data_IF_025946670667
#
_entry.id   IF_025946670667
#
_cell.length_a   1.000
_cell.length_b   1.000
_cell.length_c   1.000
_cell.angle_alpha   90.00
_cell.angle_beta   90.00
_cell.angle_gamma   90.00
#
_symmetry.space_group_name_H-M   'P 1'
#
loop_
_entity.id
_entity.type
_entity.pdbx_description
1 polymer ?
#
# COMPACT_ATOMS: atom_id res chain seq x y z
N UNK A 1 10.78 10.01 -65.91
CA UNK A 1 9.93 9.52 -64.90
C UNK A 1 10.09 8.71 -63.95
N UNK A 2 9.72 9.37 -62.88
CA UNK A 2 9.94 8.63 -61.65
C UNK A 2 8.37 7.55 -61.15
N UNK A 3 8.83 6.32 -61.36
CA UNK A 3 7.51 5.15 -61.17
C UNK A 3 8.04 5.69 -59.66
N UNK A 4 6.55 6.10 -59.12
CA UNK A 4 5.66 5.94 -57.45
C UNK A 4 5.06 4.94 -57.43
N UNK A 5 5.85 3.66 -56.99
CA UNK A 5 5.34 2.55 -56.12
C UNK A 5 3.99 3.18 -55.06
N UNK A 6 2.65 2.34 -55.12
CA UNK A 6 2.22 3.06 -54.12
C UNK A 6 2.60 2.66 -52.74
N UNK A 7 2.44 3.54 -51.85
CA UNK A 7 2.30 3.42 -50.63
C UNK A 7 1.47 2.41 -50.18
N UNK A 8 1.74 1.35 -48.96
CA UNK A 8 0.90 0.29 -48.55
C UNK A 8 -0.17 0.59 -47.75
N UNK A 9 -1.30 0.21 -48.03
CA UNK A 9 -2.34 0.61 -47.31
C UNK A 9 -2.39 -0.19 -45.88
N UNK A 10 -2.13 0.52 -45.12
CA UNK A 10 -2.31 -0.41 -43.36
C UNK A 10 -3.42 -1.04 -43.55
N UNK A 11 -4.03 -1.95 -43.16
CA UNK A 11 -5.18 -2.73 -43.20
C UNK A 11 -5.57 -2.97 -41.94
N UNK A 12 -6.64 -2.08 -42.11
CA UNK A 12 -7.43 -2.05 -40.91
C UNK A 12 -8.09 -3.35 -40.34
N UNK A 13 -7.19 -4.11 -39.50
CA UNK A 13 -7.77 -5.42 -38.79
C UNK A 13 -8.98 -4.72 -37.99
N UNK A 14 -9.99 -5.00 -38.63
CA UNK A 14 -11.52 -5.21 -37.86
C UNK A 14 -11.46 -5.72 -36.98
N UNK A 15 -11.25 -4.97 -35.69
CA UNK A 15 -11.27 -5.88 -34.40
C UNK A 15 -12.76 -5.89 -33.80
N UNK A 16 -13.20 -6.81 -33.38
CA UNK A 16 -14.61 -7.03 -32.09
C UNK A 16 -14.20 -5.38 -31.01
N UNK A 17 -15.57 -4.86 -31.61
CA UNK A 17 -15.69 -3.53 -30.52
C UNK A 17 -16.03 -4.09 -29.06
N UNK A 18 -15.46 -3.64 -28.06
CA UNK A 18 -15.99 -3.36 -26.81
C UNK A 18 -16.33 -2.27 -26.22
N UNK A 19 -17.43 -2.08 -25.61
CA UNK A 19 -17.87 -1.13 -24.83
C UNK A 19 -17.19 -0.16 -23.42
N UNK A 20 -16.70 0.59 -23.30
CA UNK A 20 -15.51 0.91 -22.27
C UNK A 20 -16.93 2.36 -21.45
N UNK A 21 -16.89 2.04 -20.61
CA UNK A 21 -17.75 3.19 -19.76
C UNK A 21 -16.75 3.31 -18.75
N UNK A 22 -16.39 4.76 -18.51
CA UNK A 22 -15.81 5.37 -17.42
C UNK A 22 -16.61 6.15 -16.06
N UNK A 23 -16.37 6.09 -15.11
CA UNK A 23 -17.37 6.45 -13.75
C UNK A 23 -16.31 7.27 -13.22
N UNK A 24 -16.22 8.89 -13.17
CA UNK A 24 -15.04 9.51 -12.61
C UNK A 24 -14.32 9.95 -13.40
N UNK A 25 -14.09 11.92 -13.55
CA UNK A 25 -13.34 12.08 -14.70
C UNK A 25 -12.24 13.18 -13.83
N UNK A 26 -11.84 12.72 -12.35
CA UNK A 26 -10.94 13.42 -11.46
C UNK A 26 -9.28 13.32 -12.38
N UNK A 27 -8.52 13.54 -11.23
CA UNK A 27 -7.20 13.73 -11.69
C UNK A 27 -6.52 12.21 -12.62
N UNK A 28 -6.57 11.48 -11.68
CA UNK A 28 -6.97 9.77 -12.78
C UNK A 28 -7.64 9.56 -13.56
N UNK A 29 -9.06 9.24 -13.79
CA UNK A 29 -10.42 9.55 -14.77
C UNK A 29 -9.74 9.88 -15.66
N UNK A 30 -9.59 11.57 -16.14
CA UNK A 30 -9.33 12.38 -16.89
C UNK A 30 -8.22 11.95 -18.06
N UNK A 31 -7.17 11.56 -16.84
CA UNK A 31 -5.92 10.89 -17.88
C UNK A 31 -6.37 9.92 -18.78
N UNK A 32 -7.13 8.48 -17.77
CA UNK A 32 -7.80 7.46 -18.70
C UNK A 32 -8.58 7.81 -19.93
N UNK A 33 -9.29 8.69 -19.90
CA UNK A 33 -10.16 9.13 -21.15
C UNK A 33 -9.12 9.50 -21.86
N UNK A 34 -8.29 10.80 -21.48
CA UNK A 34 -7.37 11.37 -22.93
C UNK A 34 -6.57 10.33 -22.94
N UNK A 35 -5.84 9.24 -22.38
CA UNK A 35 -4.78 8.00 -22.90
C UNK A 35 -5.76 7.07 -23.43
N UNK A 36 -7.25 6.98 -23.41
CA UNK A 36 -8.18 5.45 -24.28
C UNK A 36 -7.77 6.56 -25.98
N UNK A 37 -8.49 7.90 -25.87
CA UNK A 37 -9.05 8.56 -26.76
C UNK A 37 -7.61 8.61 -27.82
N UNK A 38 -6.48 9.16 -27.05
CA UNK A 38 -5.47 9.37 -28.06
C UNK A 38 -4.77 7.72 -28.71
N UNK A 39 -4.35 6.82 -27.66
CA UNK A 39 -3.66 5.36 -28.03
C UNK A 39 -4.49 5.16 -28.65
N UNK A 40 -6.12 5.06 -28.64
CA UNK A 40 -7.13 3.94 -29.18
C UNK A 40 -6.50 3.00 -29.98
N UNK A 41 -5.93 2.87 -31.12
CA UNK A 41 -5.30 2.22 -31.95
C UNK A 41 -3.97 0.93 -31.49
N UNK A 42 -3.15 1.98 -30.97
CA UNK A 42 -2.05 0.98 -29.92
C UNK A 42 -2.83 -0.11 -28.86
N UNK A 43 -3.77 0.68 -28.01
CA UNK A 43 -4.58 -0.29 -27.17
C UNK A 43 -5.32 -1.21 -27.81
N UNK A 44 -6.13 -0.86 -29.13
CA UNK A 44 -7.02 -1.92 -29.59
C UNK A 44 -5.52 -3.28 -30.52
N UNK A 45 -4.64 -2.99 -30.64
CA UNK A 45 -3.41 -4.05 -31.12
C UNK A 45 -3.10 -5.11 -30.28
N UNK A 46 -2.95 -4.35 -29.04
CA UNK A 46 -2.10 -5.00 -27.74
C UNK A 46 -3.89 -5.82 -26.95
N UNK A 47 -5.00 -5.28 -26.89
CA UNK A 47 -5.86 -5.91 -26.46
C UNK A 47 -6.43 -6.68 -27.39
N UNK A 48 -6.66 -6.30 -28.57
CA UNK A 48 -7.49 -7.71 -30.03
C UNK A 48 -8.70 -6.90 -29.78
N UNK A 49 -8.87 -6.14 -29.66
CA UNK A 49 -10.33 -5.42 -29.48
C UNK A 49 -10.46 -4.14 -29.56
N UNK A 50 -10.92 -2.85 -30.14
CA UNK A 50 -11.10 -1.92 -30.26
C UNK A 50 -11.70 -1.39 -29.11
N UNK A 51 -11.71 -0.33 -27.99
CA UNK A 51 -11.93 -0.01 -27.16
C UNK A 51 -12.67 1.24 -27.40
N UNK A 52 -14.13 1.41 -27.41
CA UNK A 52 -14.74 2.42 -27.57
C UNK A 52 -14.92 3.25 -26.21
N UNK A 53 -14.46 4.32 -25.81
CA UNK A 53 -15.56 4.85 -24.93
C UNK A 53 -16.54 5.33 -25.12
N UNK A 54 -17.67 4.76 -24.45
CA UNK A 54 -18.79 4.96 -24.67
C UNK A 54 -19.27 6.50 -24.16
N UNK A 55 -18.59 6.47 -23.01
CA UNK A 55 -19.15 8.17 -22.25
C UNK A 55 -18.27 8.03 -20.71
N UNK A 56 -18.41 9.39 -19.99
CA UNK A 56 -17.78 9.24 -19.08
C UNK A 56 -18.46 10.12 -17.82
N UNK A 57 -19.55 9.75 -16.79
CA UNK A 57 -20.03 9.69 -15.68
C UNK A 57 -19.73 10.82 -14.74
N UNK A 58 -19.77 12.28 -14.29
CA UNK A 58 -19.20 12.96 -13.75
C UNK A 58 -20.35 13.43 -12.98
N UNK A 59 -20.03 14.29 -11.71
CA UNK A 59 -21.04 15.00 -10.90
C UNK A 59 -21.16 16.64 -11.64
N UNK A 60 -19.92 16.88 -12.70
CA UNK A 60 -20.36 18.48 -13.22
C UNK A 60 -19.56 18.39 -14.30
N UNK A 61 -20.60 18.61 -15.30
CA UNK A 61 -20.16 18.86 -17.00
C UNK A 61 -19.06 19.99 -17.15
N UNK A 62 -18.97 21.19 -16.17
CA UNK A 62 -18.12 22.46 -16.28
C UNK A 62 -17.62 22.37 -15.32
N UNK A 63 -17.11 21.19 -14.84
CA UNK A 63 -15.95 21.00 -13.57
C UNK A 63 -14.69 21.22 -14.50
N UNK A 64 -13.00 21.92 -13.92
CA UNK A 64 -12.43 21.64 -14.54
C UNK A 64 -11.70 20.95 -14.40
N UNK A 65 -10.71 20.57 -15.71
CA UNK A 65 -10.38 19.12 -16.21
C UNK A 65 -8.49 19.55 -16.62
N UNK A 66 -7.53 18.73 -15.92
CA UNK A 66 -6.18 18.60 -16.53
C UNK A 66 -5.94 18.73 -18.32
N UNK A 67 -6.97 18.06 -18.82
CA UNK A 67 -7.19 17.51 -19.73
C UNK A 67 -8.91 17.79 -20.38
N UNK A 68 -8.24 18.04 -21.75
CA UNK A 68 -9.61 18.71 -22.82
C UNK A 68 -10.05 17.40 -23.28
N UNK A 69 -11.44 17.42 -23.10
CA UNK A 69 -11.92 15.85 -22.94
C UNK A 69 -13.71 16.62 -24.11
N UNK A 70 -13.95 15.78 -25.03
CA UNK A 70 -15.00 15.53 -25.74
C UNK A 70 -16.47 15.96 -24.89
N UNK A 71 -17.10 16.78 -24.68
CA UNK A 71 -17.91 17.00 -23.97
C UNK A 71 -19.51 16.11 -24.14
N UNK A 72 -19.38 15.50 -25.42
CA UNK A 72 -20.55 14.78 -26.08
C UNK A 72 -20.31 13.41 -24.99
N UNK A 73 -19.12 13.28 -24.63
CA UNK A 73 -19.02 12.08 -23.74
C UNK A 73 -19.11 12.25 -22.42
N UNK A 74 -19.33 13.49 -21.76
CA UNK A 74 -19.41 13.63 -20.34
C UNK A 74 -21.42 13.69 -20.17
N UNK A 75 -21.58 13.33 -18.77
CA UNK A 75 -22.90 12.72 -19.03
C UNK A 75 -22.75 12.79 -17.30
N UNK A 76 -24.23 13.36 -16.44
CA UNK A 76 -24.25 13.10 -14.76
C UNK A 76 -25.11 11.76 -14.20
N UNK A 77 -25.15 11.40 -15.86
CA UNK A 77 -26.54 9.87 -15.81
C UNK A 77 -25.41 8.51 -15.84
N UNK A 78 -24.96 8.07 -14.18
CA UNK A 78 -24.30 7.21 -14.84
C UNK A 78 -24.91 5.92 -15.35
N UNK A 79 -26.23 5.18 -14.92
CA UNK A 79 -27.18 4.42 -14.98
C UNK A 79 -27.34 4.17 -16.69
N UNK A 80 -26.76 5.44 -17.07
CA UNK A 80 -27.36 4.87 -19.00
C UNK A 80 -25.74 4.27 -19.55
N UNK A 81 -24.77 4.67 -18.56
CA UNK A 81 -23.24 3.85 -19.08
C UNK A 81 -23.48 2.61 -18.45
N UNK A 82 -23.93 1.93 -17.63
CA UNK A 82 -23.72 0.98 -17.33
C UNK A 82 -24.25 -0.35 -17.66
N UNK A 83 -25.34 -0.14 -18.66
CA UNK A 83 -26.03 -0.97 -18.85
C UNK A 83 -25.76 -1.55 -20.70
N UNK A 84 -24.98 -2.58 -21.26
CA UNK A 84 -24.35 -2.86 -22.18
C UNK A 84 -23.14 -2.34 -22.59
N UNK A 85 -22.34 -1.81 -21.20
CA UNK A 85 -20.16 -2.03 -21.32
C UNK A 85 -20.37 -2.69 -21.11
N UNK A 86 -19.14 -3.26 -22.16
CA UNK A 86 -18.43 -4.73 -21.65
C UNK A 86 -17.46 -4.30 -20.53
N UNK A 87 -17.00 -3.21 -20.58
CA UNK A 87 -16.22 -2.68 -19.12
C UNK A 87 -16.71 -1.51 -18.60
N UNK A 88 -16.58 -1.55 -17.54
CA UNK A 88 -16.87 -0.20 -16.64
C UNK A 88 -15.77 0.12 -15.85
N UNK A 89 -15.18 1.46 -15.70
CA UNK A 89 -14.11 1.85 -15.49
C UNK A 89 -14.48 3.05 -14.13
N UNK A 90 -14.11 1.95 -12.56
CA UNK A 90 -14.48 3.06 -11.48
C UNK A 90 -13.45 3.83 -10.90
N UNK A 91 -13.76 5.40 -10.72
CA UNK A 91 -12.82 6.37 -10.14
C UNK A 91 -13.51 7.23 -9.18
N UNK A 92 -14.03 7.20 -9.14
CA UNK A 92 -15.08 8.48 -8.44
C UNK A 92 -14.50 8.67 -6.69
N UNK A 93 -14.01 7.38 -6.33
CA UNK A 93 -13.60 7.09 -4.79
C UNK A 93 -14.79 7.33 -4.26
N UNK A 94 -14.64 6.73 -2.37
CA UNK A 94 -15.67 6.96 -1.62
C UNK A 94 -16.21 6.01 -1.77
N UNK A 95 -17.43 5.25 -0.61
CA UNK A 95 -18.35 4.19 -1.00
C UNK A 95 -19.52 3.94 -1.61
N UNK A 96 -19.92 5.37 -1.34
CA UNK A 96 -21.40 5.20 -2.42
C UNK A 96 -21.24 6.59 -3.10
N UNK A 97 -21.77 6.77 -3.96
CA UNK A 97 -22.62 5.52 -5.12
C UNK A 97 -21.33 4.76 -5.58
N UNK A 98 -19.91 4.97 -5.34
CA UNK A 98 -19.41 3.82 -6.23
C UNK A 98 -19.49 2.05 -6.13
N UNK A 99 -19.91 1.59 -4.91
CA UNK A 99 -20.36 0.37 -4.48
C UNK A 99 -21.86 -0.09 -5.05
N UNK A 100 -22.85 1.14 -5.13
CA UNK A 100 -23.45 1.10 -5.95
C UNK A 100 -23.75 0.43 -7.79
N UNK A 101 -22.94 1.46 -8.29
CA UNK A 101 -22.52 1.43 -9.53
C UNK A 101 -21.94 0.22 -9.63
N UNK A 102 -21.09 -0.54 -9.24
CA UNK A 102 -20.59 -1.29 -9.58
C UNK A 102 -21.51 -2.53 -9.38
N UNK A 103 -21.65 -2.70 -8.73
CA UNK A 103 -23.02 -3.77 -8.32
C UNK A 103 -23.71 -4.14 -9.48
N UNK A 104 -24.55 -2.88 -9.82
CA UNK A 104 -25.17 -2.55 -10.56
C UNK A 104 -24.21 -3.07 -12.62
N UNK A 105 -23.02 -2.91 -12.30
CA UNK A 105 -22.46 -2.98 -13.66
C UNK A 105 -22.16 -4.16 -13.91
N UNK A 106 -21.79 -5.28 -12.40
CA UNK A 106 -21.85 -6.50 -12.89
C UNK A 106 -22.51 -7.32 -13.03
N UNK A 107 -24.35 -6.84 -12.18
CA UNK A 107 -25.09 -7.52 -12.40
C UNK A 107 -25.62 -7.40 -14.17
N UNK A 108 -25.04 -6.59 -14.73
CA UNK A 108 -24.85 -6.15 -16.32
C UNK A 108 -24.19 -7.09 -16.97
N UNK A 109 -22.81 -7.96 -16.64
CA UNK A 109 -22.22 -8.68 -17.02
C UNK A 109 -20.94 -8.07 -17.32
N UNK A 110 -21.06 -6.52 -16.84
CA UNK A 110 -19.66 -5.91 -16.94
C UNK A 110 -18.78 -6.08 -16.20
N UNK A 111 -16.96 -6.75 -17.22
CA UNK A 111 -15.91 -6.36 -16.25
C UNK A 111 -15.45 -4.68 -15.82
N UNK A 112 -14.93 -4.98 -14.37
CA UNK A 112 -15.08 -3.52 -13.51
C UNK A 112 -13.56 -3.84 -13.55
N UNK A 113 -12.94 -2.31 -13.85
CA UNK A 113 -11.79 -1.95 -13.54
C UNK A 113 -11.86 -0.92 -12.80
N UNK A 114 -11.24 -0.74 -11.20
CA UNK A 114 -11.37 0.07 -10.45
C UNK A 114 -9.64 0.52 -9.68
N UNK A 115 -9.70 1.58 -9.02
CA UNK A 115 -8.54 2.29 -8.14
C UNK A 115 -8.84 2.43 -6.92
N UNK A 116 -10.38 1.81 -6.17
CA UNK A 116 -11.06 2.94 -4.92
C UNK A 116 -10.71 1.28 -3.95
N UNK A 117 -9.26 1.81 -3.42
CA UNK A 117 -8.80 0.96 -2.08
C UNK A 117 -9.73 0.52 -0.97
N UNK A 118 -10.36 1.84 -1.04
CA UNK A 118 -11.16 2.10 0.22
C UNK A 118 -12.45 1.26 0.12
N UNK A 119 -13.02 0.87 -0.99
CA UNK A 119 -14.18 0.43 -1.06
C UNK A 119 -14.00 -1.15 -1.36
N UNK A 120 -12.76 -1.72 -2.14
CA UNK A 120 -12.09 -2.96 -1.69
C UNK A 120 -11.89 -3.75 -0.81
N UNK A 121 -11.31 -2.68 0.20
CA UNK A 121 -10.88 -3.23 1.40
C UNK A 121 -12.10 -3.13 2.45
N UNK A 122 -13.34 -2.44 2.12
CA UNK A 122 -14.29 -2.37 3.27
C UNK A 122 -15.80 -3.69 2.54
N UNK A 123 -15.55 -3.70 1.33
CA UNK A 123 -16.95 -4.21 0.78
C UNK A 123 -16.29 -4.97 -0.59
N UNK A 124 -15.23 -5.16 -0.98
CA UNK A 124 -14.12 -6.77 -1.59
C UNK A 124 -14.97 -8.06 -1.46
N UNK A 125 -14.97 -8.49 -0.69
CA UNK A 125 -16.12 -9.81 -0.46
C UNK A 125 -17.40 -9.81 -1.51
N UNK A 126 -17.88 -8.86 -1.01
CA UNK A 126 -19.18 -8.37 -1.48
C UNK A 126 -19.14 -8.53 -3.17
N UNK A 127 -18.11 -7.44 -3.72
CA UNK A 127 -17.87 -7.25 -4.90
C UNK A 127 -17.52 -8.29 -5.98
N UNK A 128 -16.50 -9.41 -4.95
CA UNK A 128 -16.19 -10.44 -5.85
C UNK A 128 -17.05 -11.44 -6.24
N UNK A 129 -18.06 -11.18 -4.72
CA UNK A 129 -19.12 -12.65 -4.69
C UNK A 129 -20.11 -12.61 -6.12
N UNK A 130 -20.25 -11.28 -5.75
CA UNK A 130 -21.08 -10.92 -7.16
C UNK A 130 -20.82 -10.77 -8.27
N UNK A 131 -19.31 -10.67 -8.49
CA UNK A 131 -18.78 -10.45 -9.54
C UNK A 131 -18.75 -12.49 -10.25
N UNK A 132 -18.29 -13.29 -9.43
CA UNK A 132 -18.16 -14.67 -9.29
C UNK A 132 -19.60 -15.50 -9.68
N UNK A 133 -20.58 -14.57 -9.35
CA UNK A 133 -22.00 -15.08 -9.93
C UNK A 133 -22.78 -14.99 -11.21
N UNK A 134 -21.84 -13.90 -11.90
CA UNK A 134 -22.59 -13.54 -12.98
C UNK A 134 -21.35 -13.97 -14.27
N UNK A 135 -20.04 -14.33 -13.68
CA UNK A 135 -18.96 -15.05 -14.43
C UNK A 135 -18.40 -13.64 -14.70
N UNK A 136 -18.17 -12.41 -14.59
CA UNK A 136 -17.28 -11.55 -14.25
C UNK A 136 -16.31 -11.27 -13.54
N UNK A 137 -15.23 -10.21 -14.50
CA UNK A 137 -14.24 -10.15 -13.08
C UNK A 137 -14.23 -8.37 -12.91
N UNK A 138 -13.03 -8.62 -11.37
CA UNK A 138 -12.69 -7.08 -11.15
C UNK A 138 -11.31 -7.36 -11.03
N UNK A 139 -11.21 -5.70 -11.56
CA UNK A 139 -9.35 -5.90 -11.84
C UNK A 139 -8.86 -4.73 -11.07
N UNK A 140 -8.02 -4.52 -10.61
CA UNK A 140 -7.59 -3.58 -9.48
C UNK A 140 -6.65 -2.95 -9.09
N UNK A 141 -5.33 -3.10 -10.14
CA UNK A 141 -3.96 -2.85 -9.98
C UNK A 141 -3.82 -1.36 -9.21
N UNK A 142 -4.40 -0.74 -9.98
CA UNK A 142 -4.12 0.76 -9.70
C UNK A 142 -4.50 1.11 -8.06
N UNK A 143 -5.52 -0.06 -7.15
CA UNK A 143 -5.68 0.36 -5.55
C UNK A 143 -4.96 0.08 -4.91
N UNK A 144 -3.64 -0.86 -5.07
CA UNK A 144 -2.53 -1.17 -4.00
C UNK A 144 -1.26 0.06 -4.07
N UNK A 145 -0.54 0.15 -5.33
CA UNK A 145 0.53 1.18 -5.43
C UNK A 145 0.81 1.52 -6.68
N UNK A 146 -0.42 2.58 -7.30
CA UNK A 146 -0.74 3.28 -8.00
C UNK A 146 0.02 2.60 -9.20
N UNK A 147 1.72 3.24 -9.57
CA UNK A 147 1.95 2.42 -11.18
C UNK A 147 2.71 1.38 -10.79
N UNK A 148 2.90 0.69 -9.87
CA UNK A 148 3.86 -0.41 -9.51
C UNK A 148 2.70 -1.88 -9.43
N UNK A 149 3.11 -2.56 -10.41
CA UNK A 149 2.56 -3.58 -10.78
C UNK A 149 2.67 -4.68 -9.49
N UNK A 150 1.93 -5.05 -8.45
CA UNK A 150 1.82 -5.99 -7.27
C UNK A 150 0.68 -7.12 -7.61
N UNK A 151 -0.51 -6.55 -7.62
CA UNK A 151 -1.58 -7.23 -7.86
C UNK A 151 -1.24 -8.54 -9.17
N UNK A 152 -1.23 -7.99 -9.78
CA UNK A 152 -0.85 -9.16 -11.33
C UNK A 152 0.91 -10.20 -10.92
N UNK A 153 1.60 -9.56 -10.50
CA UNK A 153 3.18 -10.65 -9.99
C UNK A 153 2.36 -11.52 -8.84
N UNK A 154 1.75 -11.18 -7.95
CA UNK A 154 0.70 -11.89 -6.77
C UNK A 154 -0.25 -12.79 -6.98
N UNK A 155 -1.06 -12.62 -8.40
CA UNK A 155 -2.34 -13.61 -8.32
C UNK A 155 -1.64 -14.31 -9.51
N UNK A 156 -0.71 -14.08 -10.46
CA UNK A 156 -0.96 -14.51 -11.20
C UNK A 156 0.81 -15.22 -11.72
N UNK A 157 1.66 -14.22 -11.38
CA UNK A 157 3.06 -14.63 -11.64
C UNK A 157 3.74 -15.70 -10.09
N UNK A 158 3.20 -15.50 -8.91
CA UNK A 158 3.28 -16.19 -7.69
C UNK A 158 2.29 -16.95 -7.43
N UNK A 159 0.97 -16.72 -8.51
CA UNK A 159 0.32 -18.16 -7.82
C UNK A 159 1.02 -19.67 -7.80
N UNK A 160 2.08 -19.99 -8.31
CA UNK A 160 2.31 -21.55 -8.54
C UNK A 160 3.77 -21.37 -6.86
N UNK A 161 3.93 -20.32 -6.02
CA UNK A 161 5.09 -20.01 -5.19
C UNK A 161 3.92 -19.58 -3.80
N UNK A 162 4.66 -19.77 -2.86
CA UNK A 162 4.59 -19.33 -1.54
C UNK A 162 4.46 -17.72 -0.69
N UNK A 163 3.88 -16.64 -0.68
CA UNK A 163 4.33 -15.98 -0.47
C UNK A 163 4.57 -16.33 1.36
N UNK A 164 5.61 -16.18 1.98
CA UNK A 164 5.58 -15.95 3.23
C UNK A 164 5.59 -14.40 3.81
N UNK A 165 6.06 -13.11 3.09
CA UNK A 165 6.40 -11.83 3.66
C UNK A 165 6.11 -10.98 2.70
N UNK A 166 5.55 -9.57 2.76
CA UNK A 166 5.54 -8.67 1.95
C UNK A 166 6.28 -7.43 3.29
N UNK A 167 6.91 -6.31 2.81
CA UNK A 167 7.31 -5.28 3.23
C UNK A 167 6.94 -4.03 2.23
N UNK A 168 6.49 -3.22 2.60
CA UNK A 168 5.82 -2.40 1.57
C UNK A 168 6.11 -0.93 2.43
N UNK A 169 6.39 0.34 1.37
CA UNK A 169 6.76 1.39 1.60
C UNK A 169 5.29 2.15 0.32
N UNK A 170 4.17 1.90 0.88
CA UNK A 170 3.33 2.12 0.19
C UNK A 170 2.05 3.69 0.19
N UNK A 171 3.06 4.55 1.08
CA UNK A 171 1.99 5.46 1.26
C UNK A 171 3.43 6.61 0.92
N UNK A 172 3.57 7.18 -0.15
CA UNK A 172 4.14 8.48 -0.68
C UNK A 172 4.63 9.87 -0.09
N UNK A 173 3.39 10.38 1.01
CA UNK A 173 3.34 11.25 1.49
C UNK A 173 4.23 10.97 3.13
N UNK A 174 4.18 10.07 3.58
CA UNK A 174 4.76 9.96 4.72
C UNK A 174 6.10 9.17 4.31
N UNK A 175 6.52 8.98 3.28
CA UNK A 175 7.97 8.22 2.69
C UNK A 175 8.70 9.53 2.61
N UNK A 176 8.16 10.89 1.63
CA UNK A 176 8.45 11.84 1.69
C UNK A 176 8.66 12.90 2.80
N UNK A 177 8.01 12.51 3.73
CA UNK A 177 8.14 13.25 5.20
C UNK A 177 9.23 12.53 5.78
N UNK A 178 9.79 11.12 5.85
CA UNK A 178 10.67 10.68 6.77
C UNK A 178 11.57 10.90 5.55
N UNK A 179 11.98 10.91 4.63
CA UNK A 179 13.20 11.17 4.16
C UNK A 179 13.67 12.40 3.86
N UNK A 180 12.83 13.46 3.86
CA UNK A 180 13.21 14.23 4.11
C UNK A 180 13.68 14.82 5.83
N UNK A 181 13.31 14.17 6.48
CA UNK A 181 13.80 14.61 7.68
C UNK A 181 15.34 13.81 8.41
N UNK A 182 15.26 12.65 7.27
CA UNK A 182 16.69 11.63 7.77
C UNK A 182 17.42 12.25 7.22
N UNK A 183 17.39 13.06 6.12
CA UNK A 183 18.61 13.46 4.85
C UNK A 183 18.88 14.87 5.86
N UNK A 184 17.95 15.44 6.02
CA UNK A 184 18.21 17.60 6.14
C UNK A 184 17.93 17.38 8.06
N UNK A 185 17.62 16.49 8.65
CA UNK A 185 17.64 16.74 9.63
C UNK A 185 16.70 17.71 10.76
N UNK A 186 15.38 18.12 9.52
CA UNK A 186 14.52 18.82 10.00
C UNK A 186 13.18 18.19 11.17
N UNK A 187 12.39 18.89 11.44
CA UNK A 187 11.74 18.44 12.47
C UNK A 187 10.23 18.20 12.08
N UNK A 188 9.40 17.24 12.67
CA UNK A 188 8.31 16.67 11.22
C UNK A 188 7.52 18.18 11.49
N UNK A 189 7.30 18.81 11.79
CA UNK A 189 6.16 19.95 11.54
C UNK A 189 6.36 20.87 10.62
N UNK A 190 8.00 21.08 10.22
CA UNK A 190 8.30 21.99 9.25
C UNK A 190 7.78 21.21 7.91
N UNK A 191 8.56 19.65 7.91
CA UNK A 191 8.63 18.80 6.69
C UNK A 191 7.02 18.94 6.33
N UNK A 192 6.27 18.60 6.80
CA UNK A 192 5.01 18.40 6.71
C UNK A 192 3.94 19.82 6.46
N UNK A 193 4.82 20.59 6.58
CA UNK A 193 4.06 22.25 6.01
C UNK A 193 4.56 22.35 4.77
N UNK A 194 6.03 21.91 4.43
CA UNK A 194 6.48 22.09 3.17
C UNK A 194 5.80 21.14 2.26
N UNK A 195 5.64 19.83 2.93
CA UNK A 195 4.80 18.76 2.24
C UNK A 195 3.62 19.20 1.74
N UNK A 196 2.40 20.35 2.13
CA UNK A 196 1.24 20.74 1.86
C UNK A 196 1.84 21.66 0.93
N UNK A 197 2.62 22.33 0.99
CA UNK A 197 2.68 23.57 0.24
C UNK A 197 3.43 23.23 -1.16
N UNK A 198 3.74 22.12 -1.58
CA UNK A 198 4.64 21.35 -2.28
C UNK A 198 3.50 20.21 -2.84
N UNK A 199 1.87 20.41 -2.64
CA UNK A 199 0.91 19.34 -2.67
C UNK A 199 1.23 17.68 -2.61
N UNK A 200 2.41 17.86 -1.76
CA UNK A 200 2.62 16.13 -1.03
C UNK A 200 1.56 15.77 -0.27
N UNK A 201 1.19 16.54 0.42
CA UNK A 201 0.37 16.29 1.48
C UNK A 201 -1.13 16.98 1.43
N UNK A 202 -2.54 16.65 1.30
CA UNK A 202 -3.53 17.06 1.44
C UNK A 202 -3.46 18.45 3.12
N UNK A 203 -4.50 18.48 2.97
CA UNK A 203 -4.60 19.93 3.72
C UNK A 203 -5.02 19.70 5.26
N UNK A 204 -6.11 18.66 5.19
CA UNK A 204 -6.00 17.08 6.28
C UNK A 204 -4.95 16.18 5.77
N UNK A 205 -4.00 16.07 6.46
CA UNK A 205 -3.09 14.71 5.75
C UNK A 205 -3.48 12.90 7.11
N UNK A 206 -4.23 13.07 7.78
CA UNK A 206 -4.76 12.31 8.83
C UNK A 206 -4.84 11.33 8.13
N UNK A 207 -5.13 10.84 6.85
CA UNK A 207 -5.22 9.36 6.30
C UNK A 207 -3.64 9.04 6.17
N UNK A 208 -2.97 9.88 5.54
CA UNK A 208 -1.50 9.48 5.16
C UNK A 208 -0.74 9.39 7.11
N UNK A 209 -0.49 10.73 7.65
CA UNK A 209 0.60 10.48 8.71
C UNK A 209 -0.23 9.24 10.04
N UNK A 210 -1.19 9.31 9.70
CA UNK A 210 -1.88 8.43 10.78
C UNK A 210 -1.80 7.10 10.20
N UNK A 211 -1.18 6.80 8.68
CA UNK A 211 -0.95 5.08 8.00
C UNK A 211 -2.56 4.86 7.87
N UNK A 212 -3.32 5.27 7.42
CA UNK A 212 -4.98 5.02 7.47
C UNK A 212 -4.59 4.20 6.03
N UNK A 213 -4.22 4.86 4.79
CA UNK A 213 -3.56 4.65 3.60
C UNK A 213 -2.58 2.96 3.47
N UNK A 214 -2.02 2.87 4.53
CA UNK A 214 -1.14 2.09 4.47
C UNK A 214 -1.66 0.79 4.68
N UNK A 215 -2.85 1.02 5.58
CA UNK A 215 -3.24 -0.33 6.21
C UNK A 215 -4.39 -0.57 5.18
N UNK A 216 -5.40 0.30 4.47
CA UNK A 216 -6.03 0.01 3.44
C UNK A 216 -5.20 -1.27 2.14
N UNK A 217 -4.15 -0.56 2.16
CA UNK A 217 -3.12 -1.19 1.15
C UNK A 217 -2.77 -2.58 1.49
N UNK A 218 -2.33 -2.50 2.62
CA UNK A 218 -1.95 -3.67 3.48
C UNK A 218 -2.89 -4.56 3.87
N UNK A 219 -4.16 -4.38 4.02
CA UNK A 219 -5.21 -5.56 4.01
C UNK A 219 -5.23 -5.72 2.42
N UNK A 220 -5.29 -5.35 1.56
CA UNK A 220 -5.35 -5.39 0.20
C UNK A 220 -4.64 -6.81 -0.20
N UNK A 221 -3.23 -6.52 0.21
CA UNK A 221 -1.74 -6.82 -0.54
C UNK A 221 -2.02 -8.42 0.58
N UNK A 222 -2.25 -8.23 1.80
CA UNK A 222 -2.30 -9.56 2.78
C UNK A 222 -3.57 -10.64 2.37
N UNK A 223 -4.48 -9.71 1.92
CA UNK A 223 -6.05 -10.51 1.05
C UNK A 223 -5.75 -11.30 -0.01
N UNK A 224 -4.67 -11.16 -1.17
CA UNK A 224 -4.72 -11.58 -1.97
C UNK A 224 -3.37 -12.37 -1.73
N UNK A 225 -2.04 -12.22 -1.46
CA UNK A 225 -0.88 -12.97 -1.06
C UNK A 225 -1.15 -14.32 -0.07
N UNK A 226 -1.79 -14.13 0.49
CA UNK A 226 -2.05 -15.25 1.59
C UNK A 226 -3.76 -15.78 1.08
N UNK A 227 -4.25 -15.61 0.57
CA UNK A 227 -5.92 -16.21 0.03
C UNK A 227 -6.75 -16.24 0.71
N UNK A 228 -6.72 -14.93 1.67
CA UNK A 228 -7.94 -14.96 2.79
C UNK A 228 -8.45 -13.44 2.77
N UNK A 229 -9.37 -13.74 3.10
CA UNK A 229 -10.34 -12.10 3.84
C UNK A 229 -9.46 -11.65 4.74
N UNK A 230 -9.18 -10.12 4.48
CA UNK A 230 -8.62 -9.45 5.29
C UNK A 230 -9.23 -8.35 5.70
N UNK A 231 -10.28 -8.37 7.44
CA UNK A 231 -10.85 -7.12 7.76
C UNK A 231 -9.99 -5.59 7.97
N UNK A 232 -10.03 -4.58 7.71
CA UNK A 232 -9.37 -3.04 7.84
C UNK A 232 -9.31 -3.12 9.37
N UNK A 233 -9.81 -3.48 10.47
CA UNK A 233 -10.11 -3.64 12.18
C UNK A 233 -9.16 -4.64 12.15
N UNK A 234 -8.50 -5.71 11.43
CA UNK A 234 -7.81 -6.53 11.82
C UNK A 234 -6.28 -6.34 11.64
N UNK A 235 -6.06 -5.00 10.93
CA UNK A 235 -4.56 -4.30 10.41
C UNK A 235 -4.15 -3.72 11.97
N UNK A 236 -3.21 -3.73 12.75
CA UNK A 236 -2.80 -2.88 13.37
C UNK A 236 -2.03 -1.77 12.99
N UNK A 237 -1.97 -0.35 13.36
CA UNK A 237 -1.74 0.75 13.27
C UNK A 237 -1.42 1.85 13.80
N UNK A 238 0.02 2.24 13.62
CA UNK A 238 0.75 3.33 14.26
C UNK A 238 1.22 4.34 13.36
N UNK A 239 0.64 5.82 13.62
CA UNK A 239 1.16 6.82 12.45
C UNK A 239 2.99 6.45 12.65
N UNK A 240 3.38 8.44 12.05
CA UNK A 240 4.82 8.63 11.94
C UNK A 240 4.57 9.88 12.76
N UNK A 241 3.16 10.48 13.39
CA UNK A 241 3.20 11.96 14.19
C UNK A 241 4.39 11.48 15.61
N UNK A 242 4.57 10.55 16.15
CA UNK A 242 5.49 10.30 17.31
C UNK A 242 6.47 10.36 16.87
N UNK A 243 7.29 10.71 15.47
CA UNK A 243 8.84 10.49 14.97
C UNK A 243 9.18 11.73 15.27
N UNK A 244 10.56 12.29 15.95
CA UNK A 244 11.09 13.30 16.12
C UNK A 244 12.78 13.33 15.31
N UNK A 245 12.97 14.58 15.26
CA UNK A 245 14.64 15.10 14.81
C UNK A 245 15.89 14.16 15.55
N UNK A 246 15.07 14.00 16.78
CA UNK A 246 16.17 13.33 17.62
C UNK A 246 16.17 11.74 17.43
N UNK A 247 15.19 11.06 16.98
CA UNK A 247 14.83 9.45 16.69
C UNK A 247 15.30 9.18 15.38
N UNK A 248 15.46 10.28 14.49
CA UNK A 248 16.14 10.35 13.14
C UNK A 248 17.81 9.90 13.11
N UNK A 249 17.98 10.87 14.14
CA UNK A 249 19.73 11.07 14.21
C UNK A 249 20.17 9.96 14.95
N UNK A 250 19.38 9.36 16.38
CA UNK A 250 19.39 7.98 16.59
C UNK A 250 19.72 7.10 15.75
N UNK A 251 18.77 6.67 14.65
CA UNK A 251 18.45 5.67 13.82
C UNK A 251 19.96 6.03 12.94
N UNK A 252 19.95 6.76 12.25
CA UNK A 252 21.32 7.38 11.37
C UNK A 252 22.69 7.19 11.80
N UNK A 253 22.65 7.18 13.34
CA UNK A 253 24.16 6.40 14.30
C UNK A 253 24.11 5.05 14.26
N UNK A 254 23.32 4.76 14.41
CA UNK A 254 23.06 3.20 14.48
C UNK A 254 22.79 2.23 13.36
N UNK A 255 22.70 3.02 12.12
CA UNK A 255 23.15 2.35 10.89
C UNK A 255 21.77 1.88 10.07
N UNK A 256 20.56 2.44 10.66
CA UNK A 256 19.15 2.85 9.92
C UNK A 256 18.34 3.72 9.75
N UNK A 257 17.27 3.47 8.68
CA UNK A 257 16.84 4.88 8.43
C UNK A 257 15.23 4.45 8.88
N UNK A 258 14.58 5.27 9.25
CA UNK A 258 12.76 5.53 10.10
C UNK A 258 12.15 4.92 8.68
N UNK A 259 11.37 3.94 8.09
CA UNK A 259 10.13 3.62 6.99
C UNK A 259 8.70 3.57 7.92
N UNK A 260 7.71 4.28 7.85
CA UNK A 260 6.43 3.96 7.94
C UNK A 260 6.06 2.64 6.52
N UNK A 261 6.07 1.18 7.55
CA UNK A 261 5.91 -0.13 6.55
C UNK A 261 4.41 -0.65 6.60
N UNK A 262 4.08 -1.32 5.77
CA UNK A 262 2.96 -2.00 5.91
C UNK A 262 3.82 -3.46 5.64
N UNK A 263 3.71 -4.59 6.67
CA UNK A 263 4.14 -5.63 6.91
C UNK A 263 3.15 -6.45 6.89
N UNK A 264 3.00 -8.09 5.70
CA UNK A 264 2.27 -8.81 6.00
C UNK A 264 2.57 -9.91 6.01
N UNK A 265 2.41 -10.98 6.83
CA UNK A 265 3.24 -11.98 7.22
C UNK A 265 2.61 -13.33 7.52
N UNK A 266 2.92 -14.42 6.54
CA UNK A 266 2.43 -15.77 7.44
C UNK A 266 3.25 -16.32 8.50
N UNK A 267 2.55 -16.41 9.81
CA UNK A 267 2.71 -17.06 10.70
C UNK A 267 2.91 -18.48 11.13
N UNK A 268 3.58 -19.22 12.01
CA UNK A 268 3.27 -20.15 12.38
C UNK A 268 2.75 -20.28 13.83
N UNK A 269 1.42 -20.48 14.10
CA UNK A 269 1.00 -20.59 15.36
C UNK A 269 0.40 -21.97 15.76
N UNK A 270 0.20 -22.97 16.11
CA UNK A 270 -0.55 -24.10 16.43
C UNK A 270 -1.19 -24.00 17.46
N UNK A 271 -1.13 -23.03 18.10
CA UNK A 271 -2.02 -22.88 19.22
C UNK A 271 -3.30 -22.31 18.92
N UNK A 272 -3.21 -21.04 17.80
CA UNK A 272 -4.88 -20.59 16.98
C UNK A 272 -5.20 -21.09 15.91
N UNK A 273 -4.40 -22.04 15.27
CA UNK A 273 -5.14 -22.58 14.03
C UNK A 273 -4.36 -24.21 14.00
N UNK A 274 -5.50 -25.16 13.94
CA UNK A 274 -5.67 -26.41 13.71
C UNK A 274 -4.49 -26.90 12.75
N UNK A 275 -4.37 -26.06 11.44
CA UNK A 275 -3.89 -25.88 9.91
C UNK A 275 -1.90 -25.47 10.76
N UNK A 276 -1.65 -25.02 11.63
CA UNK A 276 -0.92 -24.38 12.30
C UNK A 276 -0.11 -22.91 11.95
N UNK A 277 -1.14 -22.42 10.66
CA UNK A 277 -0.80 -21.02 10.28
C UNK A 277 -2.01 -20.15 10.18
N UNK A 278 -1.89 -18.77 10.59
CA UNK A 278 -2.08 -17.90 10.72
C UNK A 278 -1.28 -16.57 10.21
N UNK A 279 -1.59 -15.68 10.26
CA UNK A 279 -1.29 -14.26 9.30
C UNK A 279 -1.46 -13.15 10.01
N UNK A 280 -0.30 -12.21 9.88
CA UNK A 280 -0.48 -10.72 10.75
C UNK A 280 -0.10 -9.95 9.87
N UNK A 281 -0.98 -8.83 9.62
CA UNK A 281 -1.37 -7.68 8.63
C UNK A 281 -1.05 -5.78 10.03
N UNK A 282 0.17 -5.32 9.59
CA UNK A 282 0.31 -4.24 10.45
C UNK A 282 0.90 -3.04 9.61
N UNK A 283 0.74 -2.08 10.38
CA UNK A 283 1.39 -0.56 9.63
C UNK A 283 2.03 -0.12 10.90
N UNK A 284 3.41 0.50 10.76
CA UNK A 284 4.10 1.12 11.75
C UNK A 284 5.40 2.17 11.09
N UNK A 285 6.09 3.15 11.76
CA UNK A 285 7.05 3.49 11.62
C UNK A 285 8.56 1.88 12.30
N UNK A 286 9.46 1.79 11.53
CA UNK A 286 9.85 0.95 11.87
C UNK A 286 11.47 0.75 11.43
N UNK A 287 12.67 0.54 11.52
CA UNK A 287 13.61 1.00 11.90
C UNK A 287 14.57 -0.53 10.77
N UNK A 288 14.60 0.51 9.42
CA UNK A 288 15.53 -0.59 8.47
C UNK A 288 16.76 -0.35 8.29
N UNK A 289 17.41 -1.03 8.38
CA UNK A 289 19.32 -1.70 8.06
C UNK A 289 19.41 -0.42 7.01
N UNK A 290 20.54 0.24 6.77
CA UNK A 290 20.79 1.12 5.55
C UNK A 290 20.84 0.55 4.23
N UNK A 291 21.35 -1.30 4.78
CA UNK A 291 21.94 -1.76 3.43
C UNK A 291 20.59 -2.82 2.99
N UNK A 292 18.94 -2.79 3.85
CA UNK A 292 18.30 -3.18 3.09
C UNK A 292 17.67 -2.35 1.92
N UNK A 293 16.61 -3.23 0.81
CA UNK A 293 16.71 -1.98 -0.67
C UNK A 293 15.45 -1.20 -0.20
N UNK A 294 14.74 -1.71 0.55
CA UNK A 294 13.62 -0.42 1.38
C UNK A 294 14.14 0.59 1.31
N UNK A 295 15.41 0.41 2.31
CA UNK A 295 16.01 1.95 2.44
C UNK A 295 16.42 2.94 1.88
N UNK A 296 17.01 2.43 0.13
CA UNK A 296 17.36 3.28 -0.80
C UNK A 296 15.62 4.02 -1.18
N UNK A 297 14.42 3.73 -1.00
CA UNK A 297 13.35 4.22 -0.96
C UNK A 297 13.01 5.94 -0.93
N UNK A 298 13.53 6.56 -1.79
CA UNK A 298 13.50 7.99 -1.28
C UNK A 298 11.94 8.96 -2.02
N UNK A 299 11.91 10.05 -1.16
CA UNK A 299 10.99 11.12 -1.69
C UNK A 299 9.60 10.37 -1.62
N UNK A 300 8.54 10.84 -2.33
CA UNK A 300 6.64 10.71 -2.77
C UNK A 300 7.36 8.92 -3.42
N UNK A 301 8.36 8.09 -3.36
CA UNK A 301 8.19 6.96 -3.76
C UNK A 301 7.91 5.62 -3.24
N UNK A 302 7.05 4.83 -3.87
CA UNK A 302 6.82 3.73 -3.28
C UNK A 302 7.63 2.33 -3.55
N UNK A 303 7.35 1.19 -3.02
CA UNK A 303 8.14 0.16 -2.89
C UNK A 303 7.01 -1.26 -2.21
N UNK A 304 7.42 -2.42 -2.74
CA UNK A 304 6.97 -3.53 -2.19
C UNK A 304 8.48 -4.52 -2.58
N UNK A 305 8.56 -5.02 -1.34
CA UNK A 305 9.38 -6.23 -1.31
C UNK A 305 8.54 -7.62 -0.83
N UNK A 306 8.99 -8.62 -1.59
CA UNK A 306 7.86 -9.49 -1.65
C UNK A 306 8.74 -10.79 -0.91
N UNK A 307 8.76 -11.71 -0.05
CA UNK A 307 9.62 -13.11 0.19
C UNK A 307 9.00 -14.23 0.29
N UNK A 308 8.82 -15.03 -0.85
CA UNK A 308 8.45 -16.23 -1.35
C UNK A 308 9.56 -17.35 -1.29
N UNK A 309 8.94 -18.85 -0.76
CA UNK A 309 9.64 -19.85 -0.71
C UNK A 309 10.09 -20.09 -2.27
N UNK A 310 10.31 -20.01 -3.35
CA UNK A 310 10.83 -20.58 -4.29
C UNK A 310 11.39 -19.72 -4.86
N UNK A 311 10.40 -18.26 -5.09
CA UNK A 311 11.44 -16.97 -5.75
C UNK A 311 12.10 -16.16 -4.82
N UNK A 312 12.37 -16.27 -3.77
CA UNK A 312 13.34 -15.63 -2.86
C UNK A 312 12.36 -14.39 -2.74
N UNK A 313 13.48 -13.56 -2.43
CA UNK A 313 13.37 -11.59 -2.65
C UNK A 313 12.68 -11.51 -4.30
N UNK A 314 12.13 -10.45 -3.74
CA UNK A 314 11.54 -9.59 -5.05
C UNK A 314 11.45 -8.56 -4.90
N UNK A 315 11.28 -7.12 -5.20
CA UNK A 315 11.09 -6.10 -4.92
C UNK A 315 10.35 -5.45 -6.44
N UNK A 316 9.43 -4.74 -6.19
CA UNK A 316 8.61 -4.10 -7.23
C UNK A 316 8.75 -2.35 -6.39
N UNK A 317 9.01 -1.38 -7.52
CA UNK A 317 9.65 0.11 -6.84
C UNK A 317 8.76 1.21 -8.39
N UNK A 318 8.41 1.80 -7.93
CA UNK A 318 7.90 3.13 -8.71
C UNK A 318 7.43 4.16 -7.80
N UNK A 319 6.53 5.14 -8.83
CA UNK A 319 5.49 5.77 -8.35
C UNK A 319 4.54 5.40 -7.75
N UNK A 320 3.82 5.57 -6.46
CA UNK A 320 2.67 4.84 -5.72
C UNK A 320 1.27 5.82 -5.80
N UNK A 321 1.63 7.12 -6.24
CA UNK A 321 0.30 7.74 -6.97
C UNK A 321 0.74 8.77 -8.30
N UNK A 322 -0.44 9.46 -8.54
CA UNK A 322 -0.21 10.66 -9.55
C UNK A 322 -1.02 10.32 -10.77
N UNK A 323 -1.65 11.38 -11.52
CA UNK A 323 -2.66 10.91 -12.39
C UNK A 323 -2.63 10.29 -13.40
N UNK A 324 -1.16 10.30 -13.70
CA UNK A 324 -0.75 9.53 -15.21
C UNK A 324 -0.37 8.19 -14.78
N UNK A 325 0.78 8.17 -13.65
CA UNK A 325 0.86 6.89 -13.46
C UNK A 325 0.12 5.58 -12.90
N UNK A 326 -0.86 6.15 -12.53
CA UNK A 326 -2.04 5.42 -11.70
C UNK A 326 -3.07 5.55 -13.15
N UNK A 327 -3.19 6.19 -14.17
CA UNK A 327 -4.32 6.15 -15.17
C UNK A 327 -3.13 4.88 -16.28
N UNK A 328 -1.87 4.97 -16.03
CA UNK A 328 -1.40 3.56 -16.72
C UNK A 328 -1.28 1.74 -16.12
N UNK A 329 -1.21 1.93 -14.56
CA UNK A 329 -2.04 0.71 -14.35
C UNK A 329 -3.74 0.01 -14.59
N UNK A 330 -4.76 1.35 -14.51
CA UNK A 330 -6.17 1.42 -14.88
C UNK A 330 -6.16 0.83 -16.62
N UNK A 331 -5.35 1.33 -17.37
CA UNK A 331 -5.16 0.98 -18.73
C UNK A 331 -4.68 -0.41 -19.02
N UNK A 332 -3.45 -0.81 -18.09
CA UNK A 332 -3.00 -2.44 -17.84
C UNK A 332 -4.31 -3.26 -17.89
N UNK A 333 -5.09 -3.02 -16.74
CA UNK A 333 -6.60 -3.70 -16.48
C UNK A 333 -7.61 -3.55 -17.34
N UNK A 334 -7.87 -2.59 -17.95
CA UNK A 334 -8.92 -2.31 -19.27
C UNK A 334 -8.29 -3.22 -20.49
N UNK A 335 -6.98 -3.81 -20.77
CA UNK A 335 -6.31 -4.07 -21.67
C UNK A 335 -6.36 -6.15 -21.36
N UNK A 336 -5.95 -6.14 -19.99
CA UNK A 336 -6.48 -7.68 -19.38
C UNK A 336 -7.56 -8.06 -19.55
N UNK A 337 -8.79 -6.75 -18.85
CA UNK A 337 -10.19 -7.31 -19.03
C UNK A 337 -10.51 -7.68 -20.74
N UNK A 338 -10.06 -6.40 -21.65
CA UNK A 338 -10.49 -6.84 -22.81
C UNK A 338 -10.10 -8.63 -23.57
N UNK A 339 -9.00 -8.87 -22.97
CA UNK A 339 -8.20 -10.15 -23.90
C UNK A 339 -9.25 -11.13 -23.22
N UNK A 340 -9.41 -11.14 -22.19
CA UNK A 340 -10.49 -11.59 -21.28
C UNK A 340 -11.97 -11.89 -22.32
N UNK A 341 -12.38 -10.71 -22.89
CA UNK A 341 -13.34 -10.91 -23.62
C UNK A 341 -13.42 -11.28 -24.70
N UNK A 342 -12.70 -11.17 -25.23
CA UNK A 342 -11.76 -12.06 -26.40
C UNK A 342 -12.15 -13.26 -26.38
N UNK A 343 -11.04 -14.27 -25.49
CA UNK A 343 -10.91 -15.59 -25.49
C UNK A 343 -11.64 -16.37 -24.95
N UNK A 344 -12.98 -15.20 -24.18
CA UNK A 344 -14.04 -15.69 -23.36
C UNK A 344 -13.90 -16.54 -22.62
N UNK A 345 -15.03 -17.25 -21.68
CA UNK A 345 -14.87 -17.98 -20.68
C UNK A 345 -15.45 -16.95 -19.45
N UNK A 346 -15.06 -18.01 -17.81
CA UNK A 346 -15.61 -17.44 -16.67
C UNK A 346 -14.22 -16.25 -16.14
N UNK A 347 -14.77 -15.07 -15.50
CA UNK A 347 -13.32 -14.56 -14.96
C UNK A 347 -12.71 -15.61 -13.62
N UNK A 348 -11.57 -14.83 -13.42
CA UNK A 348 -10.73 -15.69 -12.47
C UNK A 348 -11.47 -15.37 -11.43
N UNK A 349 -12.09 -15.30 -9.89
CA UNK A 349 -12.45 -14.88 -9.15
C UNK A 349 -11.27 -14.86 -8.07
N UNK A 350 -11.56 -14.36 -7.23
CA UNK A 350 -10.48 -14.22 -5.69
C UNK A 350 -10.47 -15.04 -5.11
N UNK A 351 -9.17 -15.87 -4.67
CA UNK A 351 -8.78 -17.09 -4.20
C UNK A 351 -8.91 -16.60 -2.68
N UNK A 352 -9.93 -16.18 -2.09
CA UNK A 352 -9.84 -16.26 -0.43
C UNK A 352 -10.22 -17.38 0.09
N UNK A 353 -10.19 -18.43 -0.45
CA UNK A 353 -10.41 -19.90 0.71
C UNK A 353 -9.85 -20.17 1.58
N UNK A 354 -8.46 -19.94 1.60
CA UNK A 354 -7.58 -20.23 2.98
C UNK A 354 -8.41 -19.85 4.15
N UNK A 355 -8.85 -18.97 4.43
CA UNK A 355 -9.79 -18.55 5.64
C UNK A 355 -8.26 -19.06 6.99
N UNK A 356 -7.20 -18.02 7.02
CA UNK A 356 -6.64 -18.31 7.84
C UNK A 356 -6.63 -17.22 8.52
N UNK A 357 -6.42 -17.37 9.62
CA UNK A 357 -7.12 -16.51 11.02
C UNK A 357 -5.99 -15.42 11.29
N UNK A 358 -6.34 -14.25 11.25
CA UNK A 358 -6.02 -12.83 11.58
C UNK A 358 -5.28 -12.81 13.42
N UNK A 359 -3.78 -12.58 12.85
CA UNK A 359 -3.62 -13.01 14.74
C UNK A 359 -3.12 -11.04 15.41
N UNK A 360 -3.68 -10.83 16.17
CA UNK A 360 -3.36 -9.75 16.73
C UNK A 360 -1.74 -9.58 17.00
N UNK A 361 -0.93 -8.21 17.18
CA UNK A 361 0.17 -7.79 16.72
C UNK A 361 1.01 -8.62 18.18
N UNK A 362 0.33 -8.40 19.46
CA UNK A 362 1.23 -9.29 20.24
C UNK A 362 2.01 -10.50 19.74
N UNK A 363 0.94 -11.60 18.69
CA UNK A 363 1.29 -12.57 18.65
C UNK A 363 2.76 -12.52 17.59
N UNK A 364 3.05 -11.47 16.85
CA UNK A 364 4.61 -11.44 16.32
C UNK A 364 6.04 -11.57 17.26
N UNK A 365 6.43 -11.70 16.12
CA UNK A 365 8.17 -11.33 16.06
C UNK A 365 8.73 -10.85 15.73
N UNK A 366 9.62 -9.66 16.51
CA UNK A 366 9.94 -8.42 16.31
C UNK A 366 11.30 -8.40 17.03
N UNK A 367 11.95 -7.24 17.03
CA UNK A 367 13.23 -6.43 17.57
C UNK A 367 12.68 -4.83 18.03
N UNK A 368 12.77 -4.53 19.49
CA UNK A 368 12.70 -2.75 19.51
C UNK A 368 14.18 -2.72 19.56
N UNK A 369 14.43 -1.38 19.24
CA UNK A 369 15.17 -0.34 19.70
C UNK A 369 14.22 0.73 20.82
N UNK A 370 15.02 0.53 21.76
CA UNK A 370 14.08 1.24 23.08
C UNK A 370 14.65 2.38 23.55
N UNK A 371 14.55 3.49 23.51
CA UNK A 371 15.55 5.07 23.76
C UNK A 371 14.53 5.16 25.18
N UNK A 372 15.46 5.73 26.32
CA UNK A 372 15.03 5.75 27.80
C UNK A 372 15.82 6.61 28.41
N UNK A 373 15.34 7.68 28.83
CA UNK A 373 16.40 8.53 29.67
C UNK A 373 15.99 8.38 31.06
N UNK A 374 17.57 7.79 32.34
CA UNK A 374 17.27 7.43 32.93
C UNK A 374 18.45 8.38 33.65
N UNK A 375 18.53 8.01 35.35
CA UNK A 375 19.52 8.90 36.10
C UNK A 375 20.88 8.55 36.03
N UNK A 376 21.27 9.37 36.07
CA UNK A 376 23.08 8.86 35.62
C UNK A 376 23.63 8.27 36.74
N UNK A 377 23.34 7.29 36.99
CA UNK A 377 23.63 6.84 38.64
C UNK A 377 24.00 5.12 38.44
N UNK A 378 24.96 4.74 39.41
CA UNK A 378 25.76 2.91 38.81
C UNK A 378 24.25 1.85 39.41
N UNK A 379 23.95 1.39 38.66
CA UNK A 379 23.16 0.12 39.06
C UNK A 379 21.59 0.40 38.22
N UNK A 380 21.95 1.45 37.87
CA UNK A 380 20.65 1.95 36.60
C UNK A 380 20.32 0.66 35.58
N UNK A 381 21.60 0.40 34.78
CA UNK A 381 21.49 -0.48 33.82
C UNK A 381 21.64 -1.47 34.16
N UNK A 382 21.41 -2.29 35.34
CA UNK A 382 21.34 -3.78 35.62
C UNK A 382 19.79 -3.53 36.01
N UNK A 383 19.14 -2.77 36.76
CA UNK A 383 17.91 -2.74 36.61
C UNK A 383 17.38 -3.16 35.60
N UNK A 384 17.27 -2.01 34.38
CA UNK A 384 17.10 -2.50 33.13
C UNK A 384 16.80 -3.04 32.52
N UNK A 385 18.58 -4.09 32.66
CA UNK A 385 18.79 -5.70 32.54
C UNK A 385 17.65 -6.29 32.69
N UNK A 386 17.43 -6.17 34.13
CA UNK A 386 17.16 -7.34 34.96
C UNK A 386 15.22 -6.98 34.52
N UNK A 387 14.88 -5.81 34.11
CA UNK A 387 13.20 -6.00 33.79
C UNK A 387 12.89 -6.52 32.42
N UNK A 388 14.05 -6.18 31.71
CA UNK A 388 13.86 -6.98 30.15
C UNK A 388 14.16 -8.02 30.31
N UNK A 389 15.12 -8.83 31.00
CA UNK A 389 15.19 -10.10 31.51
C UNK A 389 13.79 -10.68 31.97
N UNK A 390 13.34 -10.43 32.84
CA UNK A 390 12.04 -10.67 33.40
C UNK A 390 10.89 -10.74 32.91
N UNK A 391 10.60 -9.75 31.70
CA UNK A 391 9.75 -9.63 30.50
C UNK A 391 10.49 -10.92 29.24
N UNK A 392 11.65 -11.58 29.82
CA UNK A 392 11.53 -12.41 28.49
C UNK A 392 12.72 -11.98 27.30
N UNK A 393 12.54 -10.66 27.23
CA UNK A 393 13.49 -10.30 25.96
C UNK A 393 15.04 -9.76 25.98
N UNK A 394 15.81 -10.36 25.62
CA UNK A 394 17.10 -10.52 25.54
C UNK A 394 17.68 -9.57 24.89
N UNK A 395 18.70 -8.10 25.10
CA UNK A 395 19.48 -7.54 24.67
C UNK A 395 20.71 -8.13 24.19
N UNK A 396 20.43 -7.57 22.46
CA UNK A 396 21.49 -7.01 21.38
C UNK A 396 22.65 -6.50 21.41
N UNK A 397 22.08 -5.08 21.82
CA UNK A 397 22.85 -4.50 21.91
C UNK A 397 22.51 -2.70 22.64
N UNK A 398 23.44 -2.32 23.51
CA UNK A 398 23.27 -1.35 24.02
C UNK A 398 24.52 0.05 24.06
N UNK A 399 23.66 1.22 24.00
CA UNK A 399 24.57 2.29 24.03
C UNK A 399 23.95 3.32 25.33
N UNK A 400 25.29 3.84 26.02
CA UNK A 400 24.75 4.89 26.95
C UNK A 400 25.64 6.41 26.86
N UNK A 401 25.03 7.18 26.41
CA UNK A 401 25.44 8.38 26.23
C UNK A 401 25.17 9.63 27.50
N UNK A 402 26.04 10.72 27.63
CA UNK A 402 25.27 11.62 28.27
C UNK A 402 24.54 12.58 28.10
N UNK A 403 23.40 13.03 28.66
CA UNK A 403 22.23 14.16 27.93
C UNK A 403 22.36 15.36 28.78
N UNK A 404 22.92 16.77 28.79
CA UNK A 404 22.90 17.99 28.93
C UNK A 404 24.16 18.63 29.12
N UNK A 405 23.96 19.37 30.03
CA UNK A 405 25.62 20.34 30.65
C UNK A 405 26.58 19.65 31.78
N UNK A 406 27.25 19.87 32.11
CA UNK A 406 28.02 19.09 32.94
C UNK A 406 27.06 19.79 34.60
N UNK A 407 26.89 18.30 35.33
CA UNK A 407 25.85 18.71 36.35
C UNK A 407 23.81 18.43 35.70
N UNK A 408 23.94 17.95 34.93
CA UNK A 408 22.71 17.28 34.85
C UNK A 408 23.05 15.56 34.82
N UNK A 409 22.07 15.00 36.11
CA UNK A 409 22.33 13.94 36.24
C UNK A 409 21.37 12.55 35.31
N UNK A 410 21.21 12.88 34.08
CA UNK A 410 20.32 12.17 33.28
C UNK A 410 21.27 11.48 32.32
N UNK A 411 21.32 10.22 32.06
CA UNK A 411 21.40 9.58 30.74
C UNK A 411 20.59 9.05 29.65
N UNK A 412 20.94 8.90 28.78
CA UNK A 412 19.98 8.29 27.80
C UNK A 412 20.98 6.93 27.37
N UNK A 413 19.86 5.64 27.52
CA UNK A 413 20.20 4.59 26.77
C UNK A 413 19.50 4.09 25.84
N UNK A 414 20.27 3.66 24.88
CA UNK A 414 19.66 3.15 23.50
C UNK A 414 19.68 1.34 23.87
N UNK A 415 18.50 0.93 23.64
CA UNK A 415 18.65 -0.66 23.52
C UNK A 415 17.94 -1.41 22.55
N UNK A 416 18.89 -2.07 21.92
CA UNK A 416 18.17 -3.19 20.94
C UNK A 416 18.03 -4.38 21.44
N UNK A 417 17.13 -4.87 21.10
CA UNK A 417 16.62 -6.21 21.57
C UNK A 417 17.02 -7.60 20.51
N UNK A 418 16.99 -8.69 20.75
CA UNK A 418 16.87 -9.84 19.68
C UNK A 418 15.32 -9.99 19.40
N UNK A 419 15.02 -11.36 18.78
CA UNK A 419 13.59 -11.00 18.56
C UNK A 419 13.11 -11.70 19.14
N UNK A 420 12.00 -11.40 20.08
CA UNK A 420 10.72 -11.55 21.09
C UNK A 420 9.17 -11.50 20.49
N UNK A 421 8.31 -11.86 21.08
CA UNK A 421 6.93 -11.85 21.23
C UNK A 421 6.91 -10.06 21.21
N UNK A 422 5.80 -9.70 20.31
CA UNK A 422 5.60 -8.58 20.43
C UNK A 422 4.58 -8.05 21.97
N UNK A 423 4.20 -8.76 22.44
CA UNK A 423 4.18 -8.72 23.59
C UNK A 423 4.51 -8.67 24.65
N UNK A 424 5.41 -9.35 24.97
CA UNK A 424 6.33 -9.54 25.78
C UNK A 424 7.49 -8.20 26.04
N UNK A 425 8.01 -7.79 24.61
CA UNK A 425 8.61 -6.16 24.22
C UNK A 425 7.37 -5.50 24.87
N UNK A 426 6.23 -5.56 24.39
CA UNK A 426 5.57 -4.29 24.98
C UNK A 426 5.15 -3.84 26.84
N UNK A 427 4.72 -5.35 27.06
CA UNK A 427 4.71 -5.94 28.74
C UNK A 427 5.89 -5.13 29.70
N UNK A 428 7.59 -4.86 28.48
CA UNK A 428 8.64 -4.84 29.42
C UNK A 428 8.51 -3.45 29.22
N UNK A 429 8.25 -2.98 28.31
CA UNK A 429 8.26 -1.62 28.10
C UNK A 429 7.66 -0.80 29.45
N UNK A 430 6.57 -1.33 29.15
CA UNK A 430 5.46 -0.77 30.15
C UNK A 430 5.75 -1.40 31.91
N UNK A 431 6.72 -2.48 32.30
CA UNK A 431 7.19 -2.34 33.26
C UNK A 431 8.54 -1.42 33.38
N UNK A 432 9.31 -1.18 32.25
CA UNK A 432 10.31 -0.02 32.25
C UNK A 432 10.25 1.33 32.32
N UNK A 433 8.56 1.63 32.34
CA UNK A 433 8.43 2.77 32.18
C UNK A 433 7.52 3.14 33.85
N UNK A 434 7.33 1.93 34.57
CA UNK A 434 6.81 2.12 35.72
C UNK A 434 7.42 1.31 37.12
N UNK A 435 9.11 1.42 36.63
CA UNK A 435 10.02 1.00 37.80
C UNK A 435 10.66 2.04 38.27
N UNK A 436 10.55 3.47 37.98
CA UNK A 436 11.16 4.64 39.13
C UNK A 436 12.63 4.92 38.41
N UNK A 437 13.47 3.83 38.01
CA UNK A 437 14.59 3.83 37.45
C UNK A 437 14.75 4.52 36.20
N UNK A 438 13.19 4.48 35.36
CA UNK A 438 13.14 5.02 33.96
C UNK A 438 12.81 6.61 34.38
N UNK A 439 13.74 7.33 33.85
CA UNK A 439 12.60 8.97 34.14
C UNK A 439 11.71 9.21 32.65
N UNK A 440 11.94 8.55 31.44
CA UNK A 440 11.19 8.62 30.08
C UNK A 440 11.72 7.49 29.27
N UNK A 441 10.20 6.88 28.92
CA UNK A 441 10.70 6.05 27.80
C UNK A 441 10.97 6.96 26.32
N UNK A 442 11.78 7.35 26.07
CA UNK A 442 11.87 8.69 25.17
C UNK A 442 11.30 7.71 23.29
N UNK A 443 12.18 6.33 23.31
CA UNK A 443 11.30 6.30 21.81
C UNK A 443 10.99 4.64 22.09
N UNK A 444 10.49 4.48 21.01
CA UNK A 444 10.18 2.67 21.09
C UNK A 444 9.84 2.32 19.56
N UNK A 445 10.85 1.76 18.77
CA UNK A 445 10.78 1.56 17.50
C UNK A 445 10.73 0.12 17.45
N UNK A 446 10.25 -0.53 16.43
CA UNK A 446 10.02 -1.96 15.80
C UNK A 446 11.48 -1.91 14.57
N UNK A 447 12.24 -2.92 14.68
CA UNK A 447 13.29 -3.21 13.65
C UNK A 447 12.78 -4.08 12.60
N UNK A 448 13.00 -3.91 11.06
CA UNK A 448 12.49 -4.75 10.46
C UNK A 448 13.49 -5.06 9.25
N UNK A 449 13.62 -6.40 8.32
CA UNK A 449 14.32 -5.87 6.97
C UNK A 449 15.54 -6.69 7.80
N UNK A 450 15.51 -7.68 8.42
CA UNK A 450 17.36 -8.31 8.95
C UNK A 450 16.96 -9.71 7.94
#
# INVERSE_FOLDING_TARGET
MRNTEPAKRVEVTDYRRLRVALLGAGAVGSQVAALLLKHGDELADRAGAALDLVGISVRDLDAPRDVDLPRELLTTDPESLLVGSDIVIELMGGIEPARTSILQAIGAGADIVTANKALLATHGPELFEAADQVGASIYYEAAAAGAIPIIRPLRDSLAGDRVQRIMGIVNGTTNYILDRMDREGSDFAEVLADAQALGYAEADPTADIEGYDAAQKAAILASLAFHTAVPLSAVHREGITRIDADMMDAARKAGFVIKLLAVCERLSDAEVSPSGETISVRVYPALVPREHPLASVHGANNAVFVQAEAAGDLMFYGAGAGGVQTASAVLGDVVSAARRHIAGGVGVGESTRANLPVVPIGHVTTRYQITLEVEDRPGVLAAVAGLLSDGRVSIATLEQSIVGTEGDETARLVVGTHLAREQDLSDAVAALSASGVVQRVVSVLRVEGD
#
